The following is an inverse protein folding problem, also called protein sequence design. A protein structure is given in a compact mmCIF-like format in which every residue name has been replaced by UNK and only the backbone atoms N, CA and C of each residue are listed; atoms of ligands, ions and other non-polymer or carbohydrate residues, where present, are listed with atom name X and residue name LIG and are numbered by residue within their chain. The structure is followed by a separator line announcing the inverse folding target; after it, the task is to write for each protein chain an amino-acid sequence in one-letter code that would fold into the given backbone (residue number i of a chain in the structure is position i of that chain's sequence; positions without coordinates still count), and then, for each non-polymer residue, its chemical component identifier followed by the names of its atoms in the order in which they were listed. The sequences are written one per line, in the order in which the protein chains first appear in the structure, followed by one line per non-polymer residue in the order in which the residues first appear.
data_IF_831739553214
#
_entry.id   IF_831739553214
#
_cell.length_a   1.000
_cell.length_b   1.000
_cell.length_c   1.000
_cell.angle_alpha   90.00
_cell.angle_beta   90.00
_cell.angle_gamma   90.00
#
_symmetry.space_group_name_H-M   'P 1'
#
loop_
_entity.id
_entity.type
_entity.pdbx_description
1 polymer ?
#
# COMPACT_ATOMS: atom_id res chain seq x y z
N UNK A 1 10.58 38.44 -10.48
CA UNK A 1 8.88 38.48 -10.53
C UNK A 1 9.12 37.12 -10.75
N UNK A 2 9.03 35.95 -10.71
CA UNK A 2 8.94 34.67 -11.06
C UNK A 2 8.19 33.78 -9.98
N UNK A 3 6.44 33.90 -10.35
CA UNK A 3 5.88 32.61 -9.18
C UNK A 3 4.75 32.37 -10.67
N UNK A 4 4.88 31.17 -11.09
CA UNK A 4 4.00 30.63 -11.78
C UNK A 4 4.29 29.62 -12.46
N UNK A 5 5.31 28.57 -11.76
CA UNK A 5 5.24 27.19 -12.50
C UNK A 5 5.44 26.02 -11.56
N UNK A 6 4.23 26.20 -10.32
CA UNK A 6 4.71 25.46 -9.11
C UNK A 6 3.27 24.34 -9.07
N UNK A 7 2.37 24.55 -9.60
CA UNK A 7 0.74 24.44 -9.28
C UNK A 7 0.36 23.14 -10.10
N UNK A 8 1.33 22.82 -11.47
CA UNK A 8 1.22 21.79 -12.18
C UNK A 8 1.43 20.48 -11.66
N UNK A 9 2.65 20.48 -11.52
CA UNK A 9 3.55 19.63 -11.12
C UNK A 9 2.92 18.61 -9.55
N UNK A 10 2.53 19.57 -8.87
CA UNK A 10 2.43 18.66 -7.48
C UNK A 10 0.34 17.99 -8.06
N UNK A 11 0.01 18.44 -8.97
CA UNK A 11 -1.39 17.70 -8.98
C UNK A 11 -0.90 16.41 -9.72
N UNK A 12 -0.13 16.77 -10.71
CA UNK A 12 0.26 15.36 -11.86
C UNK A 12 0.76 14.42 -10.87
N UNK A 13 1.44 14.52 -9.66
CA UNK A 13 2.62 13.95 -8.39
C UNK A 13 1.36 13.47 -7.54
N UNK A 14 0.29 13.69 -6.76
CA UNK A 14 -1.03 13.65 -6.41
C UNK A 14 -1.96 12.46 -6.95
N UNK A 15 -1.64 12.57 -8.36
CA UNK A 15 -2.77 11.61 -9.27
C UNK A 15 -1.65 10.34 -9.54
N UNK A 16 -0.15 10.37 -9.67
CA UNK A 16 0.23 9.48 -9.56
C UNK A 16 0.44 8.50 -8.15
N UNK A 17 0.37 9.47 -6.97
CA UNK A 17 0.58 8.80 -6.05
C UNK A 17 -0.88 7.91 -5.11
N UNK A 18 -1.81 8.74 -5.84
CA UNK A 18 -3.19 8.01 -5.48
C UNK A 18 -3.40 6.88 -5.95
N UNK A 19 -2.86 6.60 -8.06
CA UNK A 19 -3.45 5.79 -8.87
C UNK A 19 -2.34 4.82 -7.46
N UNK A 20 -1.44 4.83 -7.46
CA UNK A 20 -0.22 3.52 -6.88
C UNK A 20 -0.96 3.01 -5.22
N UNK A 21 -1.26 3.95 -4.40
CA UNK A 21 -2.03 3.95 -3.24
C UNK A 21 -2.13 2.56 -2.43
N UNK A 22 -2.93 1.82 -3.59
CA UNK A 22 -3.15 0.45 -3.30
C UNK A 22 -2.22 -0.95 -3.31
N UNK A 23 -1.56 -0.40 -4.06
CA UNK A 23 -0.24 -1.33 -4.49
C UNK A 23 0.72 -1.05 -2.90
N UNK A 24 1.01 0.26 -2.85
CA UNK A 24 1.38 0.66 -1.49
C UNK A 24 0.60 -0.12 -0.40
N UNK A 25 -0.34 -0.06 0.16
CA UNK A 25 -0.99 -0.67 1.17
C UNK A 25 -0.90 -1.57 1.48
N UNK A 26 -0.81 -2.69 -0.10
CA UNK A 26 -0.39 -4.11 -0.35
C UNK A 26 0.64 -4.74 0.08
N UNK A 27 1.54 -3.88 0.04
CA UNK A 27 3.56 -4.57 -0.31
C UNK A 27 3.16 -4.95 -1.45
N UNK A 28 2.77 -4.74 -2.81
CA UNK A 28 2.73 -4.88 -4.04
C UNK A 28 3.88 -4.39 -4.88
N UNK A 29 4.32 -3.49 -4.37
CA UNK A 29 5.88 -2.66 -5.22
C UNK A 29 6.97 -2.74 -4.86
N UNK A 30 8.09 -2.54 -5.14
CA UNK A 30 9.57 -2.48 -4.97
C UNK A 30 9.64 -1.89 -3.95
N UNK A 31 10.88 -1.90 -2.72
CA UNK A 31 11.47 -0.75 -2.14
C UNK A 31 11.14 0.90 -2.07
N UNK A 32 12.14 0.72 -3.28
CA UNK A 32 12.62 2.11 -3.81
C UNK A 32 11.05 2.87 -4.44
N UNK A 33 9.82 2.37 -5.00
CA UNK A 33 9.22 3.31 -5.09
C UNK A 33 7.72 3.25 -4.18
N UNK A 34 7.82 2.24 -2.97
CA UNK A 34 7.72 2.51 -2.14
C UNK A 34 7.93 3.76 -1.27
N UNK A 35 9.12 4.14 -1.22
CA UNK A 35 9.89 5.20 -0.38
C UNK A 35 9.40 6.63 -1.40
N UNK A 36 9.39 6.79 -2.68
CA UNK A 36 8.66 7.67 -3.11
C UNK A 36 7.49 8.07 -2.84
N UNK A 37 5.88 6.92 -2.79
CA UNK A 37 4.98 7.88 -2.05
C UNK A 37 4.74 7.70 -0.56
N UNK A 38 5.98 7.26 -0.40
CA UNK A 38 5.80 7.66 1.31
C UNK A 38 6.24 8.88 1.77
N UNK A 39 7.51 9.26 0.99
CA UNK A 39 8.20 10.78 1.26
C UNK A 39 7.07 11.84 0.07
N UNK A 40 6.20 11.35 -1.07
CA UNK A 40 4.82 11.98 -1.06
C UNK A 40 3.47 12.66 0.09
N UNK A 41 3.32 11.12 0.41
CA UNK A 41 2.31 11.12 1.77
C UNK A 41 2.66 12.09 2.94
N UNK A 42 3.94 11.76 3.46
CA UNK A 42 4.43 13.22 4.60
C UNK A 42 3.75 14.32 4.07
N UNK A 43 4.48 14.68 2.79
CA UNK A 43 3.90 16.05 2.07
C UNK A 43 3.11 16.51 1.88
N UNK A 44 2.01 15.66 1.37
CA UNK A 44 1.24 16.43 1.21
C UNK A 44 -0.35 15.87 2.18
N UNK A 45 -0.79 16.55 2.34
CA UNK A 45 -2.08 16.31 3.29
C UNK A 45 -3.35 15.78 2.98
N UNK A 46 -3.79 16.11 1.91
CA UNK A 46 -4.42 15.75 0.84
C UNK A 46 -4.45 14.03 0.54
N UNK A 47 -3.49 13.83 -0.14
CA UNK A 47 -3.11 12.41 -0.15
C UNK A 47 -2.99 11.45 0.51
N UNK A 48 -2.81 11.91 1.96
CA UNK A 48 -2.58 11.31 3.78
C UNK A 48 -4.05 10.83 3.71
N UNK A 49 -4.78 12.05 3.49
CA UNK A 49 -6.00 11.72 4.11
C UNK A 49 -6.50 10.71 3.52
N UNK A 50 -7.13 10.82 2.21
CA UNK A 50 -7.51 9.42 1.48
C UNK A 50 -6.07 7.97 1.42
N UNK A 51 -5.12 8.53 1.91
CA UNK A 51 -4.26 6.59 2.32
C UNK A 51 -4.90 6.41 3.81
N UNK A 52 -5.27 7.00 4.94
CA UNK A 52 -6.17 6.58 5.65
C UNK A 52 -7.10 6.44 5.85
N UNK A 53 -8.54 6.82 4.91
CA UNK A 53 -9.42 6.47 4.90
C UNK A 53 -9.25 5.32 3.87
N UNK A 54 -8.19 4.72 2.59
CA UNK A 54 -8.45 3.44 2.53
C UNK A 54 -7.91 2.49 3.19
N UNK A 55 -7.06 2.81 4.01
CA UNK A 55 -5.98 1.82 5.35
C UNK A 55 -7.14 1.80 5.81
N UNK A 56 -8.14 2.54 6.18
CA UNK A 56 -9.38 1.81 7.43
C UNK A 56 -10.41 1.46 6.59
N UNK A 57 -10.41 1.36 5.22
CA UNK A 57 -11.28 0.55 4.78
C UNK A 57 -10.68 -0.85 4.76
N UNK A 58 -9.37 -0.69 4.92
CA UNK A 58 -8.60 -2.50 4.59
C UNK A 58 -8.92 -2.88 5.72
N UNK A 59 -8.78 -2.24 7.18
CA UNK A 59 -8.78 -2.83 7.97
C UNK A 59 -10.36 -3.64 8.36
N UNK A 60 -11.12 -2.60 8.33
CA UNK A 60 -12.49 -2.96 7.96
C UNK A 60 -13.10 -4.52 7.86
N UNK A 61 -12.56 -4.34 5.98
CA UNK A 61 -12.41 -5.47 5.19
C UNK A 61 -11.76 -6.87 6.09
N UNK A 62 -10.44 -6.52 6.92
CA UNK A 62 -9.80 -7.50 7.12
C UNK A 62 -10.36 -8.05 8.84
N UNK A 63 -11.43 -7.40 9.38
CA UNK A 63 -11.80 -8.04 10.15
C UNK A 63 -13.45 -8.15 9.87
N UNK A 64 -14.03 -8.18 9.28
CA UNK A 64 -15.21 -9.01 8.68
C UNK A 64 -14.78 -10.18 8.22
N UNK A 65 -13.40 -10.12 7.35
CA UNK A 65 -13.41 -11.84 7.16
C UNK A 65 -12.96 -12.84 8.35
N UNK A 66 -14.61 -13.30 8.76
CA UNK A 66 -13.78 -14.37 9.39
C UNK A 66 -13.02 -15.56 8.72
N UNK A 67 -11.90 -15.51 9.97
CA UNK A 67 -11.02 -16.60 9.43
C UNK A 67 -11.61 -17.89 9.37
N UNK A 68 -10.94 -18.50 8.00
CA UNK A 68 -11.48 -20.02 7.21
C UNK A 68 -10.06 -20.36 7.98
N UNK A 69 -10.41 -21.47 8.85
CA UNK A 69 -9.53 -22.55 9.39
C UNK A 69 -9.02 -23.10 8.30
N UNK A 70 -7.61 -23.02 7.72
CA UNK A 70 -7.11 -23.89 6.69
C UNK A 70 -7.19 -25.02 7.18
N UNK A 71 -7.88 -26.14 6.16
CA UNK A 71 -7.95 -27.35 6.36
C UNK A 71 -6.66 -27.97 7.03
N UNK A 72 -6.45 -29.27 8.17
CA UNK A 72 -5.85 -29.51 9.17
C UNK A 72 -4.70 -30.16 8.42
N UNK A 73 -4.84 -30.96 6.60
CA UNK A 73 -4.43 -31.19 5.97
C UNK A 73 -3.45 -30.68 5.22
N UNK A 74 -3.93 -29.70 4.52
CA UNK A 74 -3.16 -27.97 4.18
C UNK A 74 -1.82 -27.83 5.30
N UNK A 75 -2.02 -27.51 6.80
CA UNK A 75 -1.51 -26.77 7.27
C UNK A 75 -0.37 -27.45 7.77
N UNK A 76 -0.40 -29.11 7.93
CA UNK A 76 0.49 -30.34 8.04
C UNK A 76 1.55 -30.27 6.46
N UNK A 77 0.91 -30.19 5.58
CA UNK A 77 1.64 -30.13 4.29
C UNK A 77 2.33 -29.07 4.24
N UNK A 78 2.17 -27.78 4.85
CA UNK A 78 3.19 -26.62 4.19
C UNK A 78 4.19 -26.78 5.62
N UNK A 79 3.62 -27.47 6.69
CA UNK A 79 4.90 -27.43 7.81
C UNK A 79 5.63 -28.47 7.91
N UNK A 80 5.50 -29.84 6.83
CA UNK A 80 6.27 -30.40 6.28
C UNK A 80 7.22 -30.40 5.11
N UNK A 81 7.14 -28.88 4.58
CA UNK A 81 7.72 -28.64 3.19
C UNK A 81 8.93 -27.89 4.12
N UNK A 82 10.60 -28.30 3.69
CA UNK A 82 11.77 -27.57 3.96
C UNK A 82 11.99 -26.57 2.65
N UNK A 83 12.07 -25.11 3.19
CA UNK A 83 12.51 -24.38 2.31
C UNK A 83 14.30 -24.89 2.02
N UNK A 84 14.80 -25.47 1.19
CA UNK A 84 16.29 -25.18 0.66
C UNK A 84 16.56 -23.89 0.39
N UNK A 85 17.44 -22.86 1.11
CA UNK A 85 17.66 -21.53 0.57
C UNK A 85 18.82 -22.44 -0.50
N UNK A 86 19.20 -23.03 -1.46
CA UNK A 86 20.02 -22.82 -2.43
C UNK A 86 20.32 -21.58 -3.42
#
# INVERSE_FOLDING_TARGET
MSEAAHGHDEMDECVAALTQVHAFLHGEMPDADADAIRHHLHACERCMENFEIEATINEMIKRAHRAVHPPETLVSRVMSLRIKRT
#
